data_IF_737076740023
#
_entry.id   IF_737076740023
#
_cell.length_a   1.000
_cell.length_b   1.000
_cell.length_c   1.000
_cell.angle_alpha   90.00
_cell.angle_beta   90.00
_cell.angle_gamma   90.00
#
_symmetry.space_group_name_H-M   'P 1'
#
loop_
_entity.id
_entity.type
_entity.pdbx_description
1 polymer ?
#
# COMPACT_ATOMS: atom_id res chain seq x y z
N UNK A 1 5.13 -9.19 -2.89
CA UNK A 1 5.68 -8.73 -4.35
C UNK A 1 6.39 -9.99 -4.84
N UNK A 2 7.59 -10.80 -4.55
CA UNK A 2 8.19 -12.21 -5.37
C UNK A 2 6.77 -12.75 -5.96
N UNK A 3 5.89 -13.46 -5.20
CA UNK A 3 4.22 -13.84 -5.90
C UNK A 3 3.39 -13.54 -6.66
N UNK A 4 3.02 -12.06 -6.94
CA UNK A 4 2.34 -11.44 -8.14
C UNK A 4 3.28 -11.61 -9.38
N UNK A 5 4.67 -10.80 -9.07
CA UNK A 5 5.67 -10.41 -10.10
C UNK A 5 5.70 -12.21 -11.01
N UNK A 6 5.47 -13.23 -10.32
CA UNK A 6 5.85 -14.48 -11.09
C UNK A 6 4.20 -15.06 -11.69
N UNK A 7 3.06 -14.74 -10.92
CA UNK A 7 2.14 -15.32 -11.16
C UNK A 7 1.09 -14.33 -12.87
N UNK A 8 1.63 -12.94 -12.84
CA UNK A 8 1.62 -12.16 -14.20
C UNK A 8 2.11 -12.86 -14.99
N UNK A 9 2.97 -13.87 -15.07
CA UNK A 9 3.43 -14.29 -16.35
C UNK A 9 3.10 -15.60 -16.66
N UNK A 10 1.83 -16.15 -15.42
CA UNK A 10 1.02 -17.35 -15.49
C UNK A 10 -0.59 -17.75 -16.49
N UNK A 11 -0.66 -17.51 -17.67
CA UNK A 11 -1.71 -17.22 -18.05
C UNK A 11 -3.48 -17.77 -17.96
N UNK A 12 -3.15 -18.58 -17.01
CA UNK A 12 -4.44 -20.00 -16.90
C UNK A 12 -4.66 -19.49 -15.43
N UNK A 13 -3.50 -18.77 -14.37
CA UNK A 13 -3.77 -18.03 -13.19
C UNK A 13 -4.79 -17.11 -13.33
N UNK A 14 -6.01 -16.89 -12.86
CA UNK A 14 -6.37 -15.55 -12.84
C UNK A 14 -6.13 -14.25 -12.01
N UNK A 15 -6.50 -13.21 -12.33
CA UNK A 15 -6.15 -12.45 -11.33
C UNK A 15 -6.78 -12.45 -9.97
N UNK A 16 -5.88 -12.13 -8.56
CA UNK A 16 -6.56 -12.08 -7.40
C UNK A 16 -6.77 -10.82 -6.69
N UNK A 17 -7.78 -10.05 -5.57
CA UNK A 17 -7.81 -8.75 -5.44
C UNK A 17 -6.49 -8.44 -4.62
N UNK A 18 -6.05 -6.87 -4.93
CA UNK A 18 -5.43 -6.49 -4.34
C UNK A 18 -5.18 -6.76 -3.15
N UNK A 19 -3.72 -6.65 -2.45
CA UNK A 19 -3.56 -6.47 -0.58
C UNK A 19 -3.45 -5.17 -0.47
N UNK A 20 -4.96 -4.23 0.23
CA UNK A 20 -4.81 -3.43 0.60
C UNK A 20 -4.41 -2.69 1.73
N UNK A 21 -3.54 -1.97 2.15
CA UNK A 21 -2.89 -1.83 3.79
C UNK A 21 -2.90 -0.47 3.83
N UNK A 22 -4.07 0.05 5.13
CA UNK A 22 -4.07 0.95 4.95
C UNK A 22 -3.14 1.90 6.36
N UNK A 23 -1.86 2.11 6.04
CA UNK A 23 -1.29 2.67 7.18
C UNK A 23 -1.63 3.81 7.67
N UNK A 24 -1.63 4.30 8.96
CA UNK A 24 -2.07 5.34 10.19
C UNK A 24 -1.47 5.63 10.89
N UNK A 25 -1.92 6.26 11.89
CA UNK A 25 -1.05 6.22 13.27
C UNK A 25 0.21 6.76 12.71
N UNK A 26 0.59 7.79 11.59
CA UNK A 26 1.62 8.09 11.23
C UNK A 26 3.28 8.92 12.21
N UNK A 27 4.10 8.84 11.83
CA UNK A 27 5.13 9.57 12.31
C UNK A 27 5.29 10.79 13.44
N UNK A 28 4.26 11.43 12.58
CA UNK A 28 3.97 12.63 13.31
C UNK A 28 3.14 13.01 13.89
N UNK A 29 2.13 12.02 14.14
CA UNK A 29 1.30 12.19 15.21
C UNK A 29 1.30 10.65 16.36
N UNK A 30 2.27 10.73 16.68
CA UNK A 30 2.40 9.72 18.12
C UNK A 30 2.37 10.05 19.23
N UNK A 31 1.47 10.60 19.91
CA UNK A 31 1.23 11.69 21.01
C UNK A 31 1.26 10.52 22.02
N UNK A 32 1.30 9.36 22.21
CA UNK A 32 1.59 8.57 23.53
C UNK A 32 2.61 7.37 23.58
N UNK A 33 3.38 7.49 22.24
CA UNK A 33 3.97 6.18 22.60
C UNK A 33 5.61 6.77 22.03
N UNK A 34 5.89 8.35 21.71
CA UNK A 34 7.14 8.22 21.54
C UNK A 34 8.03 7.80 20.42
N UNK A 35 8.84 7.86 20.42
CA UNK A 35 10.37 7.83 19.53
C UNK A 35 9.84 5.83 18.86
N UNK A 36 9.62 5.29 19.57
CA UNK A 36 9.46 3.78 19.02
C UNK A 36 8.68 3.55 17.75
N UNK A 37 7.80 4.33 18.34
CA UNK A 37 6.61 4.65 17.41
C UNK A 37 6.63 5.53 16.11
N UNK A 38 8.11 5.88 15.61
CA UNK A 38 8.66 6.65 14.21
C UNK A 38 9.53 6.43 13.36
N UNK A 39 9.25 5.23 12.28
CA UNK A 39 9.84 5.11 11.44
C UNK A 39 8.83 5.21 9.91
N UNK A 40 9.15 5.99 9.50
CA UNK A 40 8.18 6.02 7.84
C UNK A 40 9.10 4.93 6.94
N UNK A 41 9.72 4.42 7.27
CA UNK A 41 10.75 3.32 6.37
C UNK A 41 10.13 2.32 6.10
N UNK A 42 8.58 2.00 5.85
CA UNK A 42 7.75 0.77 5.44
C UNK A 42 7.62 1.51 4.05
N UNK A 43 7.43 2.84 3.43
CA UNK A 43 7.40 3.28 2.21
C UNK A 43 8.65 2.59 1.66
N UNK A 44 9.69 3.09 2.14
CA UNK A 44 11.51 3.03 1.11
C UNK A 44 11.27 1.68 1.12
N UNK A 45 10.07 0.52 1.78
CA UNK A 45 10.39 -0.75 1.66
C UNK A 45 10.23 -1.60 0.42
N UNK A 46 8.87 -0.70 0.35
CA UNK A 46 7.87 -1.08 -0.45
C UNK A 46 7.64 -0.75 -2.44
N UNK A 47 8.65 0.74 -1.96
CA UNK A 47 8.70 1.59 -3.45
C UNK A 47 10.09 0.91 -4.10
N UNK A 48 10.52 0.06 -3.20
CA UNK A 48 11.73 -0.92 -4.11
C UNK A 48 11.24 -1.86 -5.01
N UNK A 49 9.99 -2.26 -4.94
CA UNK A 49 9.21 -3.34 -5.60
C UNK A 49 8.88 -2.63 -6.80
N UNK A 50 8.98 -3.62 -7.93
CA UNK A 50 8.44 -3.37 -9.37
C UNK A 50 6.32 -1.97 -9.16
N UNK A 51 6.49 -0.99 -9.80
CA UNK A 51 5.22 -0.69 -9.99
C UNK A 51 4.49 -1.81 -10.70
N UNK A 52 4.32 -2.24 -11.47
CA UNK A 52 3.39 -3.24 -11.87
C UNK A 52 2.90 -4.41 -10.25
N UNK A 53 3.53 -4.39 -9.26
CA UNK A 53 3.23 -4.81 -7.70
C UNK A 53 2.41 -4.44 -6.92
N UNK A 54 2.90 -2.64 -6.82
CA UNK A 54 3.06 -2.10 -5.90
C UNK A 54 2.37 -0.73 -6.15
N UNK A 55 1.46 0.16 -5.12
CA UNK A 55 1.30 1.20 -5.69
C UNK A 55 0.67 1.64 -4.20
N UNK A 56 1.75 3.28 -4.07
CA UNK A 56 1.47 3.88 -2.66
C UNK A 56 0.73 5.31 -3.09
N UNK A 57 -0.30 5.49 -1.95
CA UNK A 57 -0.97 6.77 -1.95
C UNK A 57 -0.86 7.13 -0.63
N UNK A 58 -1.33 8.81 -0.95
CA UNK A 58 -0.50 9.25 0.06
C UNK A 58 -1.82 10.61 0.48
N UNK A 59 -3.50 9.94 0.80
CA UNK A 59 -4.15 11.27 0.49
C UNK A 59 -4.01 11.70 1.66
N UNK A 60 -4.32 13.60 1.37
CA UNK A 60 -4.37 14.99 2.06
C UNK A 60 -5.47 15.04 3.25
N UNK A 61 -6.55 14.14 2.46
CA UNK A 61 -7.76 14.36 3.39
C UNK A 61 -8.59 13.36 2.95
N UNK A 62 -9.66 13.26 3.94
CA UNK A 62 -10.63 12.52 3.85
C UNK A 62 -11.33 12.19 2.21
N UNK A 63 -11.28 13.33 1.68
CA UNK A 63 -12.35 12.70 0.18
C UNK A 63 -11.15 12.55 -0.79
N UNK A 64 -10.28 12.71 -0.81
CA UNK A 64 -8.85 11.81 -1.61
C UNK A 64 -9.15 10.62 -1.06
N UNK A 65 -8.76 9.78 0.51
CA UNK A 65 -8.95 8.51 1.32
C UNK A 65 -10.29 8.01 0.67
N UNK A 66 -11.38 8.29 0.22
CA UNK A 66 -12.77 7.42 -0.28
C UNK A 66 -12.17 7.72 -1.72
N UNK A 67 -11.80 8.07 -2.58
CA UNK A 67 -11.64 8.11 -3.66
C UNK A 67 -10.73 6.98 -4.53
N UNK A 68 -8.97 7.02 -3.26
CA UNK A 68 -8.13 6.08 -3.03
C UNK A 68 -8.55 4.60 -2.89
N UNK A 69 -9.67 4.79 -1.62
CA UNK A 69 -10.20 3.57 -0.99
C UNK A 69 -10.91 2.85 -2.19
N UNK A 70 -11.97 3.72 -3.10
CA UNK A 70 -12.55 2.84 -3.90
C UNK A 70 -11.89 2.21 -4.83
N UNK A 71 -11.02 2.92 -6.17
CA UNK A 71 -9.95 2.41 -6.69
C UNK A 71 -9.63 1.12 -6.07
N UNK A 72 -8.93 1.51 -4.78
CA UNK A 72 -7.78 0.01 -4.21
C UNK A 72 -8.58 -1.02 -4.28
N UNK A 73 -10.26 -0.62 -4.00
CA UNK A 73 -11.23 -2.00 -3.75
C UNK A 73 -11.70 -2.84 -5.10
N UNK A 74 -11.43 -1.86 -6.26
CA UNK A 74 -11.70 -2.24 -7.42
C UNK A 74 -10.66 -2.96 -8.36
N UNK A 75 -9.19 -2.81 -7.74
CA UNK A 75 -7.66 -3.39 -8.14
C UNK A 75 -7.46 -5.14 -8.31
N UNK A 76 -7.18 -5.23 -9.07
CA UNK A 76 -6.64 -6.67 -8.85
C UNK A 76 -4.97 -7.42 -9.48
#
# INVERSE_FOLDING_TARGET
AKWLKVCNEIPWRRPIASLNYLLSSHVWRQDHNGFSHQDPGFIDHVINKKAEVVRVYLPPDANCLLSVTDHCLRSR
#
